data_IF_185730849480
#
_entry.id   IF_185730849480
#
_cell.length_a   1.000
_cell.length_b   1.000
_cell.length_c   1.000
_cell.angle_alpha   90.00
_cell.angle_beta   90.00
_cell.angle_gamma   90.00
#
_symmetry.space_group_name_H-M   'P 1'
#
loop_
_entity.id
_entity.type
_entity.pdbx_description
1 polymer ?
#
# COMPACT_ATOMS: atom_id res chain seq x y z
N UNK A 1 11.58 22.80 4.08
CA UNK A 1 12.28 22.05 3.90
C UNK A 1 12.44 20.75 3.63
N UNK A 2 11.12 19.89 4.02
CA UNK A 2 11.10 18.34 3.93
C UNK A 2 10.49 18.61 2.26
N UNK A 3 9.85 19.47 2.13
CA UNK A 3 9.31 19.85 0.44
C UNK A 3 10.28 19.51 -0.32
N UNK A 4 11.35 20.55 0.17
CA UNK A 4 12.78 20.74 -0.95
C UNK A 4 13.37 19.67 -1.37
N UNK A 5 13.70 18.68 -0.42
CA UNK A 5 14.21 17.62 -0.40
C UNK A 5 13.06 16.61 -1.05
N UNK A 6 12.16 16.63 -1.31
CA UNK A 6 11.63 15.19 -1.87
C UNK A 6 11.18 15.91 -3.40
N UNK A 7 11.71 16.99 -3.75
CA UNK A 7 11.81 17.54 -4.90
C UNK A 7 13.37 17.58 -5.58
N UNK A 8 14.66 16.84 -5.00
CA UNK A 8 15.51 16.73 -5.34
C UNK A 8 15.66 15.24 -5.17
N UNK A 9 14.78 14.46 -5.11
CA UNK A 9 14.76 12.99 -5.09
C UNK A 9 15.14 12.13 -6.73
N UNK A 10 16.35 11.73 -6.76
CA UNK A 10 16.16 10.98 -7.79
C UNK A 10 15.33 9.63 -7.53
N UNK A 11 15.33 9.11 -8.99
CA UNK A 11 14.67 7.63 -9.00
C UNK A 11 15.01 6.70 -8.12
N UNK A 12 16.71 6.58 -8.10
CA UNK A 12 17.12 5.94 -7.10
C UNK A 12 16.72 6.26 -5.51
N UNK A 13 16.43 7.53 -5.06
CA UNK A 13 16.41 7.52 -3.96
C UNK A 13 14.79 7.65 -3.69
N UNK A 14 13.78 7.82 -4.71
CA UNK A 14 13.03 7.39 -4.48
C UNK A 14 12.40 5.78 -4.20
N UNK A 15 13.53 4.75 -4.55
CA UNK A 15 12.73 3.35 -4.33
C UNK A 15 13.81 3.24 -2.85
N UNK A 16 14.63 4.00 -2.71
CA UNK A 16 15.23 3.61 -1.29
C UNK A 16 13.62 4.48 0.17
N UNK A 17 13.10 5.26 -0.63
CA UNK A 17 12.47 5.72 0.11
C UNK A 17 10.96 5.32 0.04
N UNK A 18 10.35 4.14 -0.72
CA UNK A 18 9.70 3.80 -0.76
C UNK A 18 9.47 2.34 0.07
N UNK A 19 11.11 1.47 -0.08
CA UNK A 19 11.47 0.86 1.17
C UNK A 19 11.62 1.25 2.43
N UNK A 20 11.55 2.29 2.86
CA UNK A 20 11.69 2.94 4.33
C UNK A 20 10.24 3.29 4.27
N UNK A 21 9.01 3.74 3.82
CA UNK A 21 7.55 3.78 4.02
C UNK A 21 7.04 2.42 3.91
N UNK A 22 7.45 1.44 3.05
CA UNK A 22 6.62 -0.10 3.60
C UNK A 22 7.19 -0.40 4.73
N UNK A 23 8.56 -0.67 4.89
CA UNK A 23 8.62 -1.33 6.78
C UNK A 23 7.98 -0.36 7.46
N UNK A 24 7.90 1.31 7.47
CA UNK A 24 6.88 1.97 8.49
C UNK A 24 5.71 1.26 8.49
N UNK A 25 5.08 1.51 7.40
CA UNK A 25 3.35 0.79 6.98
C UNK A 25 3.23 -0.12 7.88
N UNK A 26 4.52 -0.88 6.93
CA UNK A 26 4.30 -2.35 7.73
C UNK A 26 3.78 -2.61 9.09
N UNK A 27 5.13 -1.93 9.86
CA UNK A 27 5.22 -2.03 11.35
C UNK A 27 3.53 -1.10 11.96
N UNK A 28 2.88 -0.30 11.35
CA UNK A 28 2.27 0.59 12.07
C UNK A 28 0.57 -0.56 11.76
N UNK A 29 1.06 -0.73 10.41
CA UNK A 29 -0.26 -1.94 9.96
C UNK A 29 -0.09 -2.87 11.14
N UNK A 30 0.65 -3.50 11.19
CA UNK A 30 0.90 -4.84 12.09
C UNK A 30 0.35 -4.50 13.37
N UNK A 31 0.76 -3.55 14.20
CA UNK A 31 0.18 -2.95 15.04
C UNK A 31 -1.05 -2.96 15.26
N UNK A 32 -1.84 -2.34 14.43
CA UNK A 32 -3.51 -1.73 13.92
C UNK A 32 -3.75 -3.25 13.64
N UNK A 33 -3.77 -3.68 13.23
CA UNK A 33 -4.05 -5.43 13.08
C UNK A 33 -3.97 -6.23 14.19
N UNK A 34 -3.26 -6.43 15.02
CA UNK A 34 -2.89 -7.22 15.73
C UNK A 34 -3.61 -6.75 17.19
N UNK A 35 -4.03 -6.04 17.30
CA UNK A 35 -4.33 -5.03 18.54
C UNK A 35 -5.69 -4.69 18.54
N UNK A 36 -6.45 -4.66 17.57
CA UNK A 36 -7.76 -4.99 17.03
C UNK A 36 -8.52 -5.90 16.27
N UNK A 37 -9.25 -6.48 17.03
CA UNK A 37 -9.70 -8.05 16.84
C UNK A 37 -10.63 -8.02 15.05
N UNK A 38 -11.45 -6.77 15.80
CA UNK A 38 -12.58 -6.17 14.70
C UNK A 38 -12.22 -6.53 13.49
N UNK A 39 -11.01 -5.56 13.32
CA UNK A 39 -10.28 -4.98 12.51
C UNK A 39 -9.75 -5.85 11.45
N UNK A 40 -8.77 -7.00 12.31
CA UNK A 40 -8.05 -8.33 12.10
C UNK A 40 -8.84 -9.60 11.10
N UNK A 41 -9.95 -9.25 11.83
CA UNK A 41 -10.87 -10.28 11.13
C UNK A 41 -11.69 -9.91 9.59
N UNK A 42 -11.74 -8.32 9.82
CA UNK A 42 -12.13 -7.83 8.51
C UNK A 42 -10.98 -7.98 7.56
N UNK A 43 -9.70 -8.04 7.80
CA UNK A 43 -8.70 -7.83 6.76
C UNK A 43 -8.36 -9.76 6.36
N UNK A 44 -8.67 -10.16 7.13
CA UNK A 44 -8.69 -11.55 6.82
C UNK A 44 -9.60 -12.23 6.25
N UNK A 45 -10.65 -11.95 6.64
CA UNK A 45 -12.00 -12.17 5.53
C UNK A 45 -11.71 -11.97 4.18
N UNK A 46 -11.20 -11.08 3.55
CA UNK A 46 -10.48 -10.90 2.65
C UNK A 46 -10.01 -11.87 1.75
N UNK A 47 -9.51 -12.60 2.40
CA UNK A 47 -9.05 -14.09 2.10
C UNK A 47 -8.06 -14.04 1.07
N UNK A 48 -7.70 -14.22 -0.19
CA UNK A 48 -6.66 -13.98 -1.19
C UNK A 48 -6.60 -12.92 -1.57
N UNK A 49 -7.71 -12.34 -1.95
CA UNK A 49 -7.83 -11.10 -3.22
C UNK A 49 -7.30 -10.07 -2.90
N UNK A 50 -6.93 -9.60 -4.09
CA UNK A 50 -6.01 -8.54 -4.19
C UNK A 50 -6.35 -6.97 -3.63
N UNK A 51 -5.94 -6.25 -2.48
CA UNK A 51 -6.32 -5.40 -2.18
C UNK A 51 -5.68 -4.20 -2.37
N UNK A 52 -6.94 -3.03 -2.62
CA UNK A 52 -5.98 -1.74 -4.04
C UNK A 52 -6.94 -0.94 -2.77
N UNK A 53 -5.64 0.33 -3.08
CA UNK A 53 -6.02 1.43 -2.88
C UNK A 53 -6.18 2.05 -4.07
N UNK A 54 -7.64 2.52 -4.41
CA UNK A 54 -7.69 3.56 -5.10
C UNK A 54 -8.21 4.82 -5.39
N UNK A 55 -7.36 5.62 -5.79
CA UNK A 55 -7.18 6.95 -5.60
C UNK A 55 -6.06 7.37 -6.89
N UNK A 56 -6.53 8.10 -7.25
CA UNK A 56 -6.11 9.13 -8.70
C UNK A 56 -5.02 9.58 -8.73
N UNK A 57 -4.80 10.39 -7.23
CA UNK A 57 -3.96 11.15 -7.16
C UNK A 57 -2.87 10.90 -6.42
N UNK A 58 -2.85 9.94 -5.62
CA UNK A 58 -1.76 8.70 -5.05
C UNK A 58 -1.20 8.11 -6.21
N UNK A 59 0.14 7.98 -6.38
CA UNK A 59 0.72 7.04 -7.32
C UNK A 59 1.47 6.32 -6.09
N UNK A 60 1.84 6.58 -5.00
CA UNK A 60 2.93 5.42 -3.81
C UNK A 60 1.90 4.10 -3.05
N UNK A 61 0.97 5.09 -2.66
CA UNK A 61 0.54 4.28 -1.31
C UNK A 61 -0.99 3.89 -2.30
N UNK A 62 -1.47 4.15 -2.82
CA UNK A 62 -2.91 3.96 -4.48
C UNK A 62 -2.12 3.70 -5.67
N UNK A 63 -3.18 3.13 -6.16
CA UNK A 63 -2.71 2.27 -8.14
C UNK A 63 -2.48 3.43 -8.73
N UNK A 64 -3.45 4.89 -8.08
CA UNK A 64 -3.49 5.93 -9.28
C UNK A 64 -4.23 6.03 -10.19
N UNK A 65 -5.47 5.08 -10.34
CA UNK A 65 -6.55 4.67 -10.70
C UNK A 65 -7.69 5.24 -10.01
N UNK A 66 -9.08 6.07 -10.40
CA UNK A 66 -10.29 5.60 -9.75
C UNK A 66 -11.20 4.64 -9.76
N UNK A 67 -11.41 4.52 -8.70
CA UNK A 67 -12.32 2.85 -8.43
C UNK A 67 -13.40 2.17 -9.86
N UNK A 68 -13.28 3.34 -10.32
CA UNK A 68 -14.50 2.74 -12.03
C UNK A 68 -13.33 2.74 -13.61
N UNK A 69 -11.95 3.08 -13.07
CA UNK A 69 -11.29 2.82 -14.19
C UNK A 69 -10.73 1.13 -15.21
N UNK A 70 -11.80 1.52 -16.18
CA UNK A 70 -11.64 -0.26 -16.90
C UNK A 70 -10.31 -1.13 -16.70
N UNK A 71 -8.82 0.26 -16.20
CA UNK A 71 -7.38 -0.72 -15.91
C UNK A 71 -7.38 -1.26 -14.50
N UNK A 72 -8.32 -1.05 -13.77
CA UNK A 72 -8.43 -1.29 -12.29
C UNK A 72 -8.02 -2.93 -11.90
N UNK A 73 -7.94 -3.49 -13.17
CA UNK A 73 -8.35 -4.89 -13.00
C UNK A 73 -6.76 -5.49 -13.17
N UNK A 74 -6.03 -4.67 -14.39
CA UNK A 74 -4.97 -4.67 -14.81
C UNK A 74 -3.36 -4.31 -14.11
N UNK A 75 -2.77 -5.08 -13.04
CA UNK A 75 -1.93 -3.93 -12.19
C UNK A 75 -0.95 -3.68 -13.19
N UNK A 76 -0.20 -4.30 -14.76
CA UNK A 76 0.86 -3.92 -15.24
C UNK A 76 -0.11 -2.49 -16.29
N UNK A 77 -0.93 -2.02 -15.89
CA UNK A 77 -1.21 -0.85 -16.27
C UNK A 77 -1.36 0.14 -15.19
N UNK A 78 -0.89 0.12 -13.78
CA UNK A 78 -1.23 0.64 -12.85
C UNK A 78 -0.21 1.86 -12.66
N UNK A 79 -0.57 3.34 -13.16
CA UNK A 79 0.37 4.21 -12.83
C UNK A 79 1.53 4.33 -11.48
N UNK A 80 0.45 4.16 -10.27
CA UNK A 80 0.98 3.81 -8.69
C UNK A 80 1.17 2.50 -8.63
N UNK A 81 1.65 2.47 -7.02
CA UNK A 81 2.67 1.46 -7.09
C UNK A 81 1.68 0.46 -5.81
N UNK A 82 0.54 1.03 -5.45
CA UNK A 82 -0.33 0.51 -4.47
C UNK A 82 0.53 -0.14 -3.38
N UNK A 83 0.99 0.50 -3.02
CA UNK A 83 2.03 0.21 -1.60
C UNK A 83 1.30 0.32 -0.18
N UNK A 84 -0.31 0.48 0.05
CA UNK A 84 -0.51 0.60 1.01
C UNK A 84 -1.33 -0.82 1.26
N UNK A 85 -1.75 -1.23 -0.77
CA UNK A 85 -2.85 -2.23 -0.26
C UNK A 85 -1.55 -3.86 -0.53
N UNK A 86 -0.63 -3.68 -1.10
CA UNK A 86 0.81 -4.84 -1.04
C UNK A 86 1.00 -4.66 0.67
N UNK A 87 1.07 -3.82 1.31
CA UNK A 87 1.59 -3.87 2.75
C UNK A 87 0.39 -4.75 3.38
N UNK A 88 -1.05 -4.03 3.07
CA UNK A 88 -1.86 -5.29 3.88
C UNK A 88 -1.66 -6.47 3.60
N UNK A 89 -1.64 -6.53 2.40
CA UNK A 89 -1.96 -8.28 1.77
C UNK A 89 -0.26 -9.23 2.73
N UNK A 90 0.82 -8.93 2.88
CA UNK A 90 1.79 -8.46 3.73
C UNK A 90 1.30 -9.24 5.51
N UNK A 91 0.70 -8.26 5.80
CA UNK A 91 -0.40 -8.36 7.38
C UNK A 91 -0.91 -9.31 7.31
N UNK A 92 -1.64 -8.84 6.07
CA UNK A 92 -2.89 -10.41 6.29
C UNK A 92 -2.05 -11.92 6.98
N UNK A 93 -1.23 -11.95 5.20
CA UNK A 93 -0.57 -13.19 5.38
C UNK A 93 0.35 -13.74 6.51
N UNK A 94 0.91 -12.82 7.76
CA UNK A 94 1.30 -13.10 8.18
C UNK A 94 0.62 -12.92 9.56
N UNK A 95 -0.73 -12.78 9.88
CA UNK A 95 -1.82 -12.83 10.90
C UNK A 95 -2.37 -14.13 10.70
N UNK A 96 -2.27 -14.80 9.41
CA UNK A 96 -2.71 -16.52 9.30
C UNK A 96 -2.09 -17.15 10.03
N UNK A 97 -0.93 -17.09 10.51
CA UNK A 97 -0.23 -18.30 11.51
C UNK A 97 -0.28 -18.20 12.96
#
# INVERSE_FOLDING_TARGET
>A
MIQQLGRKVTPYDDKVWDSHCQIILYRALGYKFSQNIELRLQLLATGTCTLVEGTKTDKRFANGLTRDDPDRYNISKWPGRNLLGFTLMEVRNDLRI
#
